data_IF_239251904717
#
_entry.id   IF_239251904717
#
_cell.length_a   1.000
_cell.length_b   1.000
_cell.length_c   1.000
_cell.angle_alpha   90.00
_cell.angle_beta   90.00
_cell.angle_gamma   90.00
#
_symmetry.space_group_name_H-M   'P 1'
#
loop_
_entity.id
_entity.type
_entity.pdbx_description
1 polymer ?
#
# COMPACT_ATOMS: atom_id res chain seq x y z
N UNK A 1 -24.05 -23.78 -11.98
CA UNK A 1 -22.66 -22.88 -12.77
C UNK A 1 -21.58 -23.57 -12.76
N UNK A 2 -20.64 -24.59 -13.55
CA UNK A 2 -19.29 -25.08 -13.71
C UNK A 2 -18.57 -23.65 -13.70
N UNK A 3 -17.45 -24.05 -13.29
CA UNK A 3 -16.59 -23.06 -13.09
C UNK A 3 -15.37 -23.06 -13.92
N UNK A 4 -15.86 -22.10 -14.91
CA UNK A 4 -14.67 -21.89 -15.96
C UNK A 4 -13.20 -21.95 -15.54
N UNK A 5 -12.09 -22.67 -15.99
CA UNK A 5 -10.86 -22.87 -15.59
C UNK A 5 -10.01 -22.48 -16.23
N UNK A 6 -9.45 -21.48 -17.02
CA UNK A 6 -8.91 -21.56 -18.06
C UNK A 6 -7.11 -20.94 -17.80
N UNK A 7 -6.47 -22.25 -18.60
CA UNK A 7 -4.48 -21.74 -17.89
C UNK A 7 -4.22 -21.25 -19.08
N UNK A 8 -2.86 -20.75 -18.65
CA UNK A 8 -1.48 -20.71 -19.86
C UNK A 8 -1.57 -18.95 -20.38
N UNK A 9 -0.68 -18.27 -20.57
CA UNK A 9 -0.21 -17.32 -21.50
C UNK A 9 0.05 -16.16 -21.31
N UNK A 10 0.63 -15.41 -20.58
CA UNK A 10 0.55 -13.69 -20.37
C UNK A 10 -0.32 -12.98 -20.00
N UNK A 11 -0.69 -13.13 -18.51
CA UNK A 11 -0.92 -11.75 -17.70
C UNK A 11 -1.60 -10.66 -17.62
N UNK A 12 -2.81 -10.72 -18.31
CA UNK A 12 -3.79 -10.38 -18.18
C UNK A 12 -5.57 -11.11 -17.97
N UNK A 13 -6.18 -11.76 -17.00
CA UNK A 13 -7.51 -12.28 -17.25
C UNK A 13 -8.25 -11.42 -17.24
N UNK A 14 -9.11 -11.27 -17.94
CA UNK A 14 -10.56 -10.58 -18.16
C UNK A 14 -11.15 -11.39 -18.21
N UNK A 15 -11.82 -11.92 -16.63
CA UNK A 15 -13.00 -12.27 -16.69
C UNK A 15 -14.47 -11.52 -16.75
N UNK A 16 -15.49 -11.53 -17.75
CA UNK A 16 -16.67 -11.02 -18.14
C UNK A 16 -17.90 -11.71 -17.09
N UNK A 17 -18.38 -11.13 -16.25
CA UNK A 17 -19.58 -11.41 -15.30
C UNK A 17 -20.70 -10.81 -15.60
N UNK A 18 -21.64 -11.59 -16.11
CA UNK A 18 -22.89 -11.39 -16.55
C UNK A 18 -23.92 -11.49 -15.31
N UNK A 19 -24.23 -10.01 -14.62
CA UNK A 19 -25.00 -10.47 -13.29
C UNK A 19 -26.17 -10.26 -13.33
N UNK A 20 -27.04 -11.10 -13.57
CA UNK A 20 -28.52 -11.47 -13.91
C UNK A 20 -29.01 -10.68 -12.60
N UNK A 21 -30.06 -9.84 -12.64
CA UNK A 21 -30.91 -9.33 -11.13
C UNK A 21 -31.68 -10.55 -10.60
N UNK A 22 -32.04 -10.36 -9.29
CA UNK A 22 -32.59 -11.51 -8.82
C UNK A 22 -34.10 -11.61 -9.23
N UNK A 23 -34.78 -12.80 -9.63
CA UNK A 23 -36.34 -12.96 -10.12
C UNK A 23 -37.22 -12.02 -9.74
N UNK A 24 -36.93 -11.74 -7.67
CA UNK A 24 -38.08 -11.64 -7.40
C UNK A 24 -38.73 -10.10 -7.44
N UNK A 25 -37.27 -8.90 -7.81
CA UNK A 25 -37.49 -7.53 -8.33
C UNK A 25 -38.27 -7.27 -9.74
N UNK A 26 -40.00 -7.42 -9.38
CA UNK A 26 -40.52 -7.07 -10.03
C UNK A 26 -40.53 -5.75 -11.23
N UNK A 27 -39.59 -4.66 -11.13
CA UNK A 27 -39.00 -3.82 -12.18
C UNK A 27 -38.51 -5.16 -13.63
N UNK A 28 -39.56 -4.43 -14.49
CA UNK A 28 -39.24 -4.48 -16.09
C UNK A 28 -37.87 -3.39 -15.88
N UNK A 29 -37.03 -3.93 -15.46
CA UNK A 29 -35.58 -3.53 -15.56
C UNK A 29 -34.98 -3.85 -17.20
N UNK A 30 -35.51 -2.55 -18.19
CA UNK A 30 -34.49 -2.69 -19.09
C UNK A 30 -33.01 -2.22 -18.41
N UNK A 31 -32.43 -3.58 -18.59
CA UNK A 31 -31.23 -3.76 -17.89
C UNK A 31 -30.16 -4.49 -19.04
N UNK A 32 -29.45 -3.28 -19.79
CA UNK A 32 -28.22 -4.21 -20.85
C UNK A 32 -27.81 -4.46 -19.31
N UNK A 33 -27.11 -5.58 -19.83
CA UNK A 33 -26.06 -7.08 -18.93
C UNK A 33 -25.40 -6.15 -18.28
N UNK A 34 -25.17 -5.59 -17.00
CA UNK A 34 -23.39 -4.86 -16.78
C UNK A 34 -22.79 -5.89 -16.79
N UNK A 35 -21.97 -5.51 -17.75
CA UNK A 35 -20.84 -6.50 -18.43
C UNK A 35 -19.39 -5.75 -17.47
N UNK A 36 -19.33 -6.89 -15.88
CA UNK A 36 -18.23 -6.24 -15.34
C UNK A 36 -17.13 -6.91 -16.30
N UNK A 37 -16.42 -6.04 -16.07
CA UNK A 37 -14.84 -6.35 -16.54
C UNK A 37 -13.72 -6.90 -15.19
N UNK A 38 -13.58 -7.75 -14.76
CA UNK A 38 -12.36 -8.25 -13.92
C UNK A 38 -11.03 -8.88 -14.17
N UNK A 39 -9.97 -7.33 -14.35
CA UNK A 39 -8.83 -8.26 -14.53
C UNK A 39 -7.70 -8.09 -13.33
N UNK A 40 -7.17 -9.39 -13.43
CA UNK A 40 -6.11 -9.63 -12.59
C UNK A 40 -4.98 -9.85 -12.93
N UNK A 41 -3.74 -8.86 -12.45
CA UNK A 41 -2.63 -8.08 -12.55
C UNK A 41 -2.08 -9.03 -11.54
N UNK A 42 -0.58 -9.68 -11.98
CA UNK A 42 0.29 -10.39 -11.24
C UNK A 42 0.77 -9.14 -10.20
N UNK A 43 0.63 -9.35 -8.97
CA UNK A 43 1.63 -8.51 -7.79
C UNK A 43 2.56 -9.39 -7.38
N UNK A 44 4.11 -8.79 -7.12
CA UNK A 44 5.05 -9.14 -6.59
C UNK A 44 4.98 -8.30 -5.39
N UNK A 45 5.49 -9.26 -4.40
CA UNK A 45 6.57 -8.45 -3.10
C UNK A 45 7.60 -8.16 -3.17
N UNK A 46 7.99 -6.89 -2.97
CA UNK A 46 9.48 -5.84 -2.80
C UNK A 46 9.77 -5.56 -1.80
N UNK A 47 10.78 -5.80 -0.77
CA UNK A 47 11.20 -5.71 0.06
C UNK A 47 12.25 -4.18 0.11
N UNK A 48 11.99 -3.32 0.23
CA UNK A 48 12.94 -2.08 0.48
C UNK A 48 13.83 -2.51 1.58
N UNK A 49 15.40 -2.51 0.73
CA UNK A 49 16.51 -2.03 2.25
C UNK A 49 16.01 -1.13 3.29
N UNK A 50 16.39 -1.28 3.94
CA UNK A 50 16.10 0.32 5.64
C UNK A 50 16.60 1.79 5.43
N UNK A 51 15.44 2.23 4.82
CA UNK A 51 14.83 3.34 4.41
C UNK A 51 15.03 4.28 5.94
N UNK A 52 15.72 5.45 5.47
CA UNK A 52 15.56 6.42 6.64
C UNK A 52 14.49 7.07 7.15
N UNK A 53 14.30 7.21 8.31
CA UNK A 53 13.40 7.71 8.94
C UNK A 53 13.36 9.49 9.17
N UNK A 54 12.16 10.20 8.58
CA UNK A 54 12.59 11.24 8.94
C UNK A 54 10.78 12.13 9.77
N UNK A 55 11.11 13.29 10.35
CA UNK A 55 10.31 14.27 11.24
C UNK A 55 9.54 14.61 9.87
N UNK A 56 7.70 14.37 10.26
CA UNK A 56 7.04 15.03 9.99
C UNK A 56 7.13 16.43 10.03
N UNK A 57 5.75 16.97 9.42
CA UNK A 57 5.85 18.77 9.62
C UNK A 57 5.27 18.94 11.17
N UNK A 58 5.85 19.64 11.05
CA UNK A 58 5.49 20.27 13.16
C UNK A 58 6.71 19.67 13.96
N UNK A 59 7.93 20.73 13.84
CA UNK A 59 9.33 20.55 14.05
C UNK A 59 8.93 21.00 15.33
N UNK A 60 8.90 21.16 16.86
CA UNK A 60 9.69 21.46 17.80
C UNK A 60 11.26 22.27 17.26
N UNK A 61 11.93 23.54 17.38
CA UNK A 61 13.21 23.99 17.06
C UNK A 61 13.94 22.91 17.62
N UNK A 62 15.11 22.33 17.12
CA UNK A 62 15.74 21.16 17.26
C UNK A 62 16.22 20.23 16.16
N UNK A 63 17.77 19.09 16.72
CA UNK A 63 17.71 18.15 15.88
C UNK A 63 16.98 16.96 16.90
N UNK A 64 16.54 16.20 15.58
CA UNK A 64 15.35 14.91 15.87
C UNK A 64 16.62 13.53 15.59
N UNK A 65 17.06 13.00 16.61
CA UNK A 65 17.65 11.40 16.90
C UNK A 65 16.48 10.31 16.65
N UNK A 66 17.28 9.34 16.09
CA UNK A 66 15.71 8.53 15.57
C UNK A 66 16.66 6.92 16.17
N UNK A 67 16.35 6.17 17.02
CA UNK A 67 16.92 4.76 17.11
C UNK A 67 15.61 3.92 17.29
N UNK A 68 16.03 2.88 16.34
CA UNK A 68 16.71 2.81 14.80
C UNK A 68 16.66 4.28 13.83
N UNK A 69 17.84 4.80 13.00
CA UNK A 69 17.57 5.67 12.21
C UNK A 69 16.87 4.94 10.85
N UNK A 70 16.88 3.56 10.66
CA UNK A 70 16.50 3.06 9.01
C UNK A 70 15.53 1.94 9.78
N UNK A 71 14.45 1.86 8.34
CA UNK A 71 13.66 0.52 8.70
C UNK A 71 13.33 -0.08 7.48
N UNK A 72 13.30 -1.11 7.66
CA UNK A 72 12.71 -2.26 6.58
C UNK A 72 11.11 -2.18 5.83
N UNK A 73 10.78 -1.96 4.74
CA UNK A 73 9.38 -2.25 4.58
C UNK A 73 9.12 -2.89 3.31
N UNK A 74 8.25 -3.75 3.20
CA UNK A 74 7.83 -5.10 2.18
C UNK A 74 6.31 -3.58 1.97
N UNK A 75 6.66 -3.81 0.46
CA UNK A 75 5.29 -3.68 -0.44
C UNK A 75 4.74 -4.49 -1.22
N UNK A 76 3.75 -4.82 -1.88
CA UNK A 76 3.02 -5.41 -2.74
C UNK A 76 2.37 -4.46 -3.54
N UNK A 77 3.16 -4.64 -4.88
CA UNK A 77 2.60 -4.62 -6.15
C UNK A 77 2.60 -5.00 -7.17
N UNK A 78 2.01 -3.91 -8.01
CA UNK A 78 1.34 -5.05 -9.50
C UNK A 78 2.99 -5.03 -10.19
N UNK A 79 3.06 -6.35 -11.08
CA UNK A 79 4.54 -6.59 -11.36
C UNK A 79 5.19 -5.31 -12.28
N UNK A 80 4.64 -4.83 -12.86
CA UNK A 80 4.66 -3.58 -14.03
C UNK A 80 5.15 -2.28 -13.21
N UNK A 81 4.63 -2.13 -12.02
CA UNK A 81 5.20 -1.21 -11.37
C UNK A 81 6.56 -1.23 -10.42
N UNK A 82 6.37 -2.92 -9.90
CA UNK A 82 7.17 -3.47 -8.89
C UNK A 82 8.35 -3.37 -9.37
N UNK A 83 8.93 -3.37 -10.56
CA UNK A 83 10.35 -3.65 -11.35
C UNK A 83 10.88 -2.26 -11.65
N UNK A 84 10.19 -0.95 -11.45
CA UNK A 84 10.68 0.52 -11.31
C UNK A 84 10.59 0.98 -10.33
N UNK A 85 10.00 0.63 -9.09
CA UNK A 85 9.66 0.89 -8.27
C UNK A 85 11.29 1.20 -7.54
N UNK A 86 11.94 2.73 -7.52
CA UNK A 86 12.67 2.81 -6.81
C UNK A 86 12.44 3.05 -5.37
N UNK A 87 13.42 3.14 -4.32
CA UNK A 87 13.64 3.44 -2.74
C UNK A 87 13.19 5.36 -2.58
N UNK A 88 12.96 5.86 -3.58
CA UNK A 88 13.00 6.95 -3.53
C UNK A 88 11.34 7.17 -3.79
N UNK A 89 10.52 6.89 -4.12
CA UNK A 89 8.80 6.54 -4.35
C UNK A 89 8.89 5.88 -2.52
N UNK A 90 9.15 6.07 -2.08
CA UNK A 90 9.07 5.12 -0.59
C UNK A 90 9.64 5.95 0.17
N UNK A 91 8.55 6.51 1.54
CA UNK A 91 9.17 7.88 2.57
C UNK A 91 8.54 7.19 4.25
N UNK A 92 9.47 7.28 4.86
CA UNK A 92 9.44 6.73 5.97
C UNK A 92 9.26 7.81 7.03
N UNK A 93 8.09 8.07 7.99
CA UNK A 93 8.25 9.30 8.71
C UNK A 93 7.47 8.92 9.84
N UNK A 94 7.80 9.81 11.30
CA UNK A 94 7.22 9.60 12.28
C UNK A 94 6.52 11.42 12.57
N UNK A 95 5.32 11.15 13.16
CA UNK A 95 4.21 12.76 13.34
C UNK A 95 4.73 12.88 14.83
N UNK A 96 5.07 13.61 15.57
CA UNK A 96 5.08 14.43 16.91
C UNK A 96 4.05 15.69 16.79
N UNK A 97 2.61 15.13 17.11
CA UNK A 97 1.70 15.86 17.20
C UNK A 97 1.66 16.18 18.47
N UNK A 98 2.12 15.45 19.71
CA UNK A 98 2.44 15.92 21.15
C UNK A 98 3.37 16.73 21.47
N UNK A 99 3.97 17.09 20.68
CA UNK A 99 5.32 18.42 21.09
C UNK A 99 6.31 17.27 22.35
N UNK A 100 6.50 16.25 21.79
CA UNK A 100 7.37 15.18 22.93
C UNK A 100 8.82 15.88 22.65
N UNK A 101 9.89 15.95 23.70
CA UNK A 101 10.69 15.73 23.56
C UNK A 101 11.89 14.13 23.49
N UNK A 102 11.21 13.41 24.11
CA UNK A 102 11.50 11.53 24.16
C UNK A 102 10.75 11.25 24.03
N UNK A 103 10.57 9.81 23.48
CA UNK A 103 9.63 8.91 23.01
C UNK A 103 9.80 7.76 22.46
N UNK A 104 8.61 6.77 22.51
CA UNK A 104 7.97 6.01 20.83
C UNK A 104 7.49 6.56 19.90
N UNK A 105 7.79 6.54 18.71
CA UNK A 105 6.78 7.32 17.53
C UNK A 105 6.14 6.03 17.11
N UNK A 106 5.09 5.96 16.20
CA UNK A 106 4.90 5.00 15.32
C UNK A 106 5.17 5.49 13.90
N UNK A 107 6.20 4.62 13.28
CA UNK A 107 6.45 4.66 11.74
C UNK A 107 4.95 4.84 10.66
N UNK A 108 5.33 5.92 10.05
CA UNK A 108 4.42 6.36 8.58
C UNK A 108 5.01 5.82 7.41
N UNK A 109 4.55 5.29 6.35
CA UNK A 109 4.90 5.03 5.27
C UNK A 109 4.09 5.72 4.07
N UNK A 110 5.07 6.55 3.10
CA UNK A 110 4.11 6.68 2.10
C UNK A 110 4.85 6.33 1.03
N UNK A 111 4.15 5.26 0.44
CA UNK A 111 4.23 4.83 -1.45
C UNK A 111 3.01 5.01 -2.22
N UNK A 112 3.30 4.60 -3.69
CA UNK A 112 2.79 4.80 -4.83
C UNK A 112 0.80 4.05 -4.47
N UNK A 113 0.23 4.63 -4.91
CA UNK A 113 -1.63 4.32 -4.53
C UNK A 113 -1.45 2.62 -5.00
N UNK A 114 -0.68 2.36 -5.74
CA UNK A 114 -1.23 0.91 -6.60
C UNK A 114 -0.43 -0.28 -6.06
N UNK A 115 0.46 0.30 -5.05
CA UNK A 115 0.89 -0.76 -3.91
C UNK A 115 0.01 -0.48 -2.69
N UNK A 116 0.04 -2.11 -1.64
CA UNK A 116 -0.12 -2.41 -0.63
C UNK A 116 1.44 -2.13 -0.03
N UNK A 117 1.03 -1.85 1.02
CA UNK A 117 1.59 -1.95 2.78
C UNK A 117 1.67 -3.37 3.46
N UNK A 118 2.55 -3.97 3.23
CA UNK A 118 2.93 -5.57 4.08
C UNK A 118 3.03 -5.67 5.09
N UNK A 119 4.83 -4.97 5.44
CA UNK A 119 5.03 -4.89 6.99
C UNK A 119 6.04 -3.91 7.04
N UNK A 120 6.38 -2.76 8.08
CA UNK A 120 7.31 -2.46 8.50
C UNK A 120 8.47 -2.62 9.79
N UNK A 121 9.38 -2.65 9.51
CA UNK A 121 10.36 -3.49 10.75
C UNK A 121 11.26 -2.45 10.94
N UNK A 122 11.89 -1.69 12.05
CA UNK A 122 10.46 -1.73 13.37
C UNK A 122 9.21 -0.81 12.90
N UNK A 123 7.88 -1.14 13.31
CA UNK A 123 6.65 -0.42 13.68
C UNK A 123 7.06 1.02 14.28
N UNK A 124 7.76 0.87 14.84
CA UNK A 124 8.18 1.62 15.83
C UNK A 124 9.63 2.46 16.18
N UNK A 125 9.91 3.64 16.14
CA UNK A 125 11.52 4.25 16.57
C UNK A 125 11.33 5.26 17.57
N UNK A 126 12.40 4.84 18.47
CA UNK A 126 12.99 5.78 19.65
C UNK A 126 12.85 7.30 19.19
N UNK A 127 12.78 8.46 19.61
CA UNK A 127 12.82 9.92 19.03
C UNK A 127 13.14 10.59 20.29
N UNK A 128 14.18 11.13 19.84
CA UNK A 128 15.24 12.12 20.90
C UNK A 128 15.45 13.71 20.32
N UNK A 129 14.75 14.52 20.61
CA UNK A 129 14.50 15.95 20.04
C UNK A 129 15.34 17.01 20.80
N UNK A 130 16.68 17.83 20.39
CA UNK A 130 17.49 18.33 21.31
C UNK A 130 17.23 19.61 21.03
N UNK A 131 17.00 20.84 22.09
CA UNK A 131 16.90 22.29 21.85
C UNK A 131 18.18 22.55 21.03
#
# INVERSE_FOLDING_TARGET
TEPIILQNGDSVHNIYLKLQPPAEAGLRLLTDSILARVSFERAVTRRFEPLPVVLGRNVLEGEAVFEPDRVAVDLRCPEAISDTLSSSAVRVRVHNDGGIREGYLKVEVSYPRQCTLIRVVPDSVRVRISP
#
